data_IF_696303571160
#
_entry.id   IF_696303571160
#
_cell.length_a   1.000
_cell.length_b   1.000
_cell.length_c   1.000
_cell.angle_alpha   90.00
_cell.angle_beta   90.00
_cell.angle_gamma   90.00
#
_symmetry.space_group_name_H-M   'P 1'
#
loop_
_entity.id
_entity.type
_entity.pdbx_description
1 polymer ?
#
# COMPACT_ATOMS: atom_id res chain seq x y z
N UNK A 1 13.74 8.63 -2.97
CA UNK A 1 13.17 7.14 -3.27
C UNK A 1 11.44 7.60 -2.52
N UNK A 2 10.76 8.49 -2.02
CA UNK A 2 9.39 8.57 -1.56
C UNK A 2 8.34 8.61 -2.52
N UNK A 3 8.88 10.15 -3.13
CA UNK A 3 8.27 10.01 -4.03
C UNK A 3 7.14 8.72 -5.44
N UNK A 4 8.95 7.79 -5.78
CA UNK A 4 7.99 6.78 -6.47
C UNK A 4 7.46 5.63 -5.51
N UNK A 5 7.87 5.37 -4.41
CA UNK A 5 6.50 4.81 -3.76
C UNK A 5 5.42 5.43 -3.38
N UNK A 6 5.09 6.90 -3.29
CA UNK A 6 3.97 6.90 -3.45
C UNK A 6 3.14 6.77 -5.14
N UNK A 7 3.71 7.07 -5.76
CA UNK A 7 3.32 7.00 -7.44
C UNK A 7 2.88 5.07 -7.58
N UNK A 8 3.88 4.18 -6.79
CA UNK A 8 3.62 3.02 -7.19
C UNK A 8 2.12 2.59 -6.02
N UNK A 9 2.09 3.31 -5.07
CA UNK A 9 0.83 2.75 -4.31
C UNK A 9 -0.46 2.99 -4.64
N UNK A 10 -0.09 4.44 -5.36
CA UNK A 10 -1.06 5.15 -6.72
C UNK A 10 -1.30 3.99 -7.27
N UNK A 11 -0.60 3.49 -7.80
CA UNK A 11 -0.89 2.63 -9.01
C UNK A 11 -1.62 1.41 -8.96
N UNK A 12 -0.90 0.63 -7.63
CA UNK A 12 -2.02 -0.40 -7.10
C UNK A 12 -2.77 -0.43 -6.70
N UNK A 13 -3.30 1.33 -6.05
CA UNK A 13 -5.03 1.48 -5.63
C UNK A 13 -5.57 1.64 -6.33
N UNK A 14 -5.66 2.81 -7.82
CA UNK A 14 -6.16 2.37 -8.53
C UNK A 14 -6.68 1.18 -9.58
N UNK A 15 -5.35 0.40 -9.68
CA UNK A 15 -5.86 -1.19 -10.56
C UNK A 15 -7.26 -1.48 -9.25
N UNK A 16 -7.23 -1.29 -8.26
CA UNK A 16 -8.20 -1.89 -7.92
C UNK A 16 -9.60 -1.04 -7.63
N UNK A 17 -9.43 0.25 -7.61
CA UNK A 17 -10.79 1.02 -7.01
C UNK A 17 -11.49 1.44 -8.61
N UNK A 18 -10.47 0.70 -9.70
CA UNK A 18 -11.17 0.96 -11.05
C UNK A 18 -11.43 -0.32 -11.67
N UNK A 19 -10.99 -1.38 -11.59
CA UNK A 19 -11.64 -2.55 -11.73
C UNK A 19 -13.11 -2.52 -12.00
N UNK A 20 -13.77 -2.58 -13.21
CA UNK A 20 -15.20 -2.84 -13.44
C UNK A 20 -15.67 -4.52 -12.97
N UNK A 21 -14.92 -5.11 -13.12
CA UNK A 21 -14.46 -6.71 -13.01
C UNK A 21 -14.46 -7.46 -11.92
N UNK A 22 -14.55 -6.64 -10.81
CA UNK A 22 -14.54 -7.13 -9.31
C UNK A 22 -16.16 -7.20 -8.85
N UNK A 23 -15.93 -8.54 -8.21
CA UNK A 23 -17.66 -8.60 -7.60
C UNK A 23 -17.86 -7.41 -6.43
N UNK A 24 -19.20 -7.27 -6.59
CA UNK A 24 -20.29 -5.71 -5.75
C UNK A 24 -19.54 -6.16 -4.33
N UNK A 25 -19.29 -7.82 -3.76
CA UNK A 25 -18.61 -8.03 -2.33
C UNK A 25 -17.23 -6.95 -2.02
N UNK A 26 -17.03 -6.77 -3.41
CA UNK A 26 -15.81 -5.51 -2.87
C UNK A 26 -15.67 -4.42 -2.69
N UNK A 27 -17.03 -3.92 -3.00
CA UNK A 27 -17.09 -2.68 -3.10
C UNK A 27 -16.63 -1.59 -1.71
N UNK A 28 -16.63 -1.73 -1.07
CA UNK A 28 -15.92 -1.08 0.47
C UNK A 28 -14.33 -0.95 0.07
N UNK A 29 -13.62 -2.03 -0.53
CA UNK A 29 -12.28 -1.95 -0.67
C UNK A 29 -12.22 -1.11 -1.70
N UNK A 30 -12.80 -1.61 -2.86
CA UNK A 30 -12.45 -0.25 -3.44
C UNK A 30 -12.54 1.56 -3.60
N UNK A 31 -13.72 1.69 -2.75
CA UNK A 31 -13.94 2.76 -1.81
C UNK A 31 -12.55 3.17 -0.82
N UNK A 32 -11.82 2.51 -0.24
CA UNK A 32 -11.12 2.44 0.58
C UNK A 32 -9.66 2.85 -0.56
N UNK A 33 -9.18 1.80 -1.23
CA UNK A 33 -8.58 1.89 -2.19
C UNK A 33 -8.34 3.50 -2.99
N UNK A 34 -9.41 3.84 -3.34
CA UNK A 34 -9.98 5.15 -4.05
C UNK A 34 -9.57 6.44 -3.02
N UNK A 35 -9.26 6.56 -1.90
CA UNK A 35 -8.66 7.40 -0.86
C UNK A 35 -7.79 7.37 -0.83
N UNK A 36 -6.72 6.66 -1.60
CA UNK A 36 -5.38 6.97 -1.62
C UNK A 36 -4.96 8.47 -2.57
N UNK A 37 -5.88 7.89 -3.57
CA UNK A 37 -5.57 9.20 -4.59
C UNK A 37 -6.55 10.61 -4.49
N UNK A 38 -7.06 10.26 -3.86
CA UNK A 38 -7.85 11.42 -3.42
C UNK A 38 -7.85 12.31 -2.23
N UNK A 39 -6.54 11.84 -0.96
CA UNK A 39 -6.78 12.32 -0.34
C UNK A 39 -4.89 12.06 0.17
N UNK A 40 -4.62 10.81 0.53
CA UNK A 40 -3.50 10.54 0.98
C UNK A 40 -2.30 11.16 0.46
N UNK A 41 -2.33 10.87 -1.31
CA UNK A 41 -1.79 11.47 -2.32
C UNK A 41 -0.96 12.59 -2.07
N UNK A 42 -1.76 13.21 -2.23
CA UNK A 42 -1.90 15.01 -2.32
C UNK A 42 -1.06 15.30 -0.62
N UNK A 43 -1.86 14.79 0.37
CA UNK A 43 -1.15 14.87 1.92
C UNK A 43 0.64 14.31 2.00
N UNK A 44 0.87 13.38 1.19
CA UNK A 44 2.06 13.24 0.72
C UNK A 44 3.08 14.02 0.51
N UNK A 45 2.33 14.31 -0.64
CA UNK A 45 3.84 15.52 -1.58
C UNK A 45 3.41 16.95 -0.96
N UNK A 46 2.63 17.41 -0.50
CA UNK A 46 2.62 18.32 0.60
C UNK A 46 3.35 18.35 1.42
N UNK A 47 3.66 17.02 2.08
CA UNK A 47 4.91 16.72 3.38
C UNK A 47 5.39 17.21 2.66
N UNK A 48 6.23 16.53 1.28
CA UNK A 48 7.60 16.07 0.80
C UNK A 48 7.86 17.62 0.68
N UNK A 49 6.76 18.31 0.12
CA UNK A 49 7.19 19.52 -0.38
C UNK A 49 7.67 20.73 0.73
N UNK A 50 6.98 20.21 1.76
CA UNK A 50 7.21 21.30 3.01
C UNK A 50 8.64 20.89 3.63
N UNK A 51 8.68 19.60 3.65
CA UNK A 51 10.35 18.85 3.86
C UNK A 51 11.45 19.55 3.07
N UNK A 52 11.17 19.57 1.95
CA UNK A 52 12.13 20.04 0.84
C UNK A 52 12.40 21.15 0.83
N UNK A 53 11.08 21.89 1.61
CA UNK A 53 11.47 23.91 1.70
C UNK A 53 12.27 24.09 2.81
N UNK A 54 11.91 23.22 3.81
CA UNK A 54 13.14 23.89 5.09
C UNK A 54 14.26 23.60 4.74
N UNK A 55 14.69 22.35 3.73
CA UNK A 55 16.37 21.92 3.59
C UNK A 55 16.51 23.27 2.89
N UNK A 56 16.07 23.75 1.99
CA UNK A 56 16.21 24.47 1.02
C UNK A 56 16.32 26.01 1.78
N UNK A 57 15.56 26.56 2.76
CA UNK A 57 15.77 27.39 3.60
C UNK A 57 16.97 27.01 4.05
N UNK A 58 17.27 26.10 5.10
CA UNK A 58 18.66 25.82 6.05
C UNK A 58 19.51 26.23 4.80
N UNK A 59 19.72 25.31 3.43
CA UNK A 59 21.49 25.32 2.54
C UNK A 59 21.24 27.12 2.20
N UNK A 60 20.12 27.75 1.98
CA UNK A 60 20.47 29.25 1.78
C UNK A 60 20.92 30.07 3.12
N UNK A 61 20.50 29.82 4.35
CA UNK A 61 21.32 30.88 5.43
C UNK A 61 22.34 30.43 6.22
N UNK A 62 22.79 28.31 6.17
CA UNK A 62 24.16 27.99 6.27
C UNK A 62 25.46 28.50 5.62
N UNK A 63 25.73 29.05 4.90
CA UNK A 63 26.86 30.14 5.02
C UNK A 63 26.54 31.06 5.10
N UNK A 64 25.83 31.53 5.60
CA UNK A 64 26.05 33.20 6.78
C UNK A 64 26.06 32.10 8.57
N UNK A 65 25.74 31.37 8.49
CA UNK A 65 26.12 30.98 10.26
C UNK A 65 27.31 30.33 9.82
N UNK A 66 28.09 29.68 9.32
CA UNK A 66 29.11 29.40 8.90
C UNK A 66 30.27 30.65 8.70
N UNK A 67 30.06 31.92 8.14
CA UNK A 67 31.02 33.26 7.99
C UNK A 67 30.86 33.65 9.57
N UNK A 68 28.91 33.69 10.03
CA UNK A 68 29.09 34.22 11.84
C UNK A 68 30.36 33.49 12.62
N UNK A 69 30.02 32.14 12.65
CA UNK A 69 31.03 31.42 13.42
C UNK A 69 32.47 31.59 13.28
N UNK A 70 33.06 31.79 11.95
CA UNK A 70 34.29 32.13 11.48
C UNK A 70 34.48 34.14 12.57
N UNK A 71 33.48 34.40 12.45
CA UNK A 71 33.98 35.68 13.02
C UNK A 71 33.57 35.81 14.62
N UNK A 72 32.96 35.22 15.17
CA UNK A 72 33.02 34.73 16.34
C UNK A 72 34.09 34.61 17.08
N UNK A 73 34.58 33.23 16.24
CA UNK A 73 36.29 32.76 17.05
C UNK A 73 37.40 33.71 16.38
N UNK A 74 37.33 34.95 15.39
CA UNK A 74 38.13 36.07 15.73
C UNK A 74 37.93 36.72 16.52
N UNK A 75 36.74 37.08 17.74
CA UNK A 75 36.42 38.22 18.69
C UNK A 75 35.01 38.60 18.05
N UNK A 76 34.33 38.58 17.62
CA UNK A 76 33.12 39.36 17.13
C UNK A 76 31.99 39.22 17.99
N UNK A 77 31.68 39.67 19.16
CA UNK A 77 30.87 39.81 20.30
C UNK A 77 28.80 39.99 19.32
N UNK A 78 28.89 40.25 18.42
CA UNK A 78 27.93 40.24 17.66
C UNK A 78 27.23 39.02 16.93
N UNK A 79 28.28 38.68 16.01
CA UNK A 79 27.81 36.75 15.52
C UNK A 79 27.47 36.13 16.72
N UNK A 80 26.87 36.03 17.73
CA UNK A 80 26.29 35.29 18.57
C UNK A 80 24.89 35.56 18.56
N UNK A 81 24.40 36.95 18.55
CA UNK A 81 23.14 37.27 18.50
C UNK A 81 22.66 36.94 17.06
N UNK A 82 23.23 37.52 16.08
CA UNK A 82 22.79 37.41 14.39
C UNK A 82 22.17 35.78 14.16
N UNK A 83 23.37 35.04 14.91
CA UNK A 83 23.18 33.16 14.98
C UNK A 83 22.19 32.77 15.36
N UNK A 84 21.44 33.53 16.45
CA UNK A 84 20.53 33.37 17.34
C UNK A 84 19.46 33.69 16.66
N UNK A 85 19.27 34.79 15.82
CA UNK A 85 18.08 35.02 15.44
C UNK A 85 17.57 34.31 13.86
N UNK A 86 19.33 34.23 13.40
CA UNK A 86 18.96 32.29 12.47
C UNK A 86 17.86 31.34 12.91
N UNK A 87 18.79 31.12 13.74
CA UNK A 87 18.34 29.43 13.91
C UNK A 87 17.13 29.85 15.06
N UNK A 88 16.50 30.94 15.98
CA UNK A 88 15.33 31.01 16.52
C UNK A 88 14.28 30.88 14.86
N UNK A 89 14.58 31.30 13.57
CA UNK A 89 13.75 31.59 12.66
C UNK A 89 13.24 30.12 11.84
N UNK A 90 14.52 29.22 11.91
CA UNK A 90 14.93 28.10 11.57
C UNK A 90 14.03 27.00 12.42
N UNK A 91 14.04 27.61 13.56
CA UNK A 91 13.45 26.38 14.90
C UNK A 91 11.71 26.58 14.54
N UNK A 92 11.31 28.04 14.48
CA UNK A 92 10.03 27.51 14.50
C UNK A 92 9.71 27.51 13.05
N UNK A 93 10.11 27.43 11.44
CA UNK A 93 9.48 26.67 10.58
C UNK A 93 9.79 25.32 10.61
N UNK A 94 11.06 24.66 11.53
CA UNK A 94 11.38 23.42 11.57
C UNK A 94 10.04 22.29 12.62
N UNK A 95 9.56 23.33 13.80
CA UNK A 95 8.33 22.44 14.20
C UNK A 95 7.15 22.86 13.43
N UNK A 96 6.93 23.33 12.29
CA UNK A 96 5.56 23.30 11.54
C UNK A 96 6.04 21.70 10.88
N UNK A 97 6.72 22.15 10.41
CA UNK A 97 7.33 20.37 9.08
C UNK A 97 7.12 19.45 9.98
N UNK A 98 7.90 19.56 11.00
CA UNK A 98 7.43 18.38 12.06
C UNK A 98 5.89 17.32 12.49
N UNK A 99 5.34 19.20 12.56
CA UNK A 99 4.17 18.29 12.86
C UNK A 99 3.29 18.07 11.66
N UNK A 100 3.84 18.72 10.22
CA UNK A 100 2.74 18.02 9.18
C UNK A 100 3.52 17.08 8.42
N UNK A 101 4.93 16.21 9.16
CA UNK A 101 5.27 15.17 8.79
C UNK A 101 4.46 14.01 9.70
N UNK A 102 4.70 14.27 10.92
CA UNK A 102 3.60 13.53 12.05
C UNK A 102 2.18 12.90 11.19
N UNK A 103 1.67 14.42 11.43
CA UNK A 103 -0.09 14.19 10.44
C UNK A 103 -0.24 13.34 9.68
N UNK A 104 1.37 13.69 8.40
CA UNK A 104 1.03 12.47 7.55
C UNK A 104 1.53 11.33 7.59
N UNK A 105 2.75 10.93 8.25
CA UNK A 105 2.56 9.66 9.47
C UNK A 105 1.38 8.40 9.72
N UNK A 106 1.17 9.24 10.87
CA UNK A 106 -0.43 8.99 11.28
C UNK A 106 -1.37 8.96 10.31
N UNK A 107 -1.45 9.23 9.46
CA UNK A 107 -3.09 9.44 8.63
C UNK A 107 -2.29 8.41 7.56
N UNK A 108 -1.14 8.11 7.13
CA UNK A 108 -0.83 6.56 6.32
C UNK A 108 -0.74 5.17 6.98
N UNK A 109 -0.30 5.49 8.02
CA UNK A 109 -0.68 4.50 8.99
C UNK A 109 -2.25 3.75 9.27
N UNK A 110 -2.78 4.80 9.72
CA UNK A 110 -4.67 4.19 9.49
C UNK A 110 -5.06 3.81 8.06
N UNK A 111 -4.59 4.66 7.01
CA UNK A 111 -4.49 3.86 5.82
C UNK A 111 -4.36 2.56 5.49
N UNK A 112 -2.92 2.47 5.93
CA UNK A 112 -2.75 1.10 5.52
C UNK A 112 -3.01 0.60 6.67
N UNK A 113 -3.36 0.39 7.86
CA UNK A 113 -4.38 -0.63 8.75
C UNK A 113 -5.40 -1.40 8.06
N UNK A 114 -6.08 -0.41 7.63
CA UNK A 114 -7.64 -0.54 6.62
C UNK A 114 -7.34 -1.17 5.26
N UNK A 115 -6.10 -0.99 4.73
CA UNK A 115 -5.88 -1.69 3.98
C UNK A 115 -5.23 -3.38 4.16
N UNK A 116 -5.01 -3.29 5.28
CA UNK A 116 -4.51 -4.73 5.78
C UNK A 116 -5.87 -5.20 5.84
N UNK A 117 -6.42 -4.93 6.77
CA UNK A 117 -8.06 -5.25 7.16
C UNK A 117 -8.91 -6.01 5.58
N UNK A 118 -8.75 -5.11 4.89
CA UNK A 118 -9.17 -4.97 3.03
C UNK A 118 -8.50 -6.79 2.57
N UNK A 119 -6.97 -6.21 2.61
CA UNK A 119 -6.29 -7.74 2.31
C UNK A 119 -6.88 -9.20 2.97
N UNK A 120 -7.34 -8.95 4.23
CA UNK A 120 -7.66 -10.05 5.07
C UNK A 120 -9.11 -10.69 4.41
N UNK A 121 -9.93 -9.41 4.01
CA UNK A 121 -11.37 -9.79 3.40
C UNK A 121 -10.86 -10.45 1.82
N UNK A 122 -10.43 -9.57 1.37
CA UNK A 122 -10.16 -10.88 0.13
C UNK A 122 -9.79 -12.04 -0.26
N UNK A 123 -8.81 -11.87 0.95
CA UNK A 123 -8.04 -13.35 1.19
C UNK A 123 -8.96 -14.46 1.32
N UNK A 124 -9.57 -14.23 2.13
CA UNK A 124 -11.04 -15.12 2.62
C UNK A 124 -12.11 -14.99 1.44
N UNK A 125 -12.33 -14.07 0.44
CA UNK A 125 -13.29 -14.25 -0.41
C UNK A 125 -12.39 -15.26 -1.50
N UNK A 126 -11.13 -15.10 -1.70
CA UNK A 126 -10.56 -15.47 -2.81
C UNK A 126 -10.67 -16.96 -2.16
N UNK A 127 -10.20 -17.54 -0.60
CA UNK A 127 -10.16 -19.04 -0.51
C UNK A 127 -11.73 -19.19 -0.37
N UNK A 128 -12.74 -18.97 -0.73
CA UNK A 128 -13.94 -19.36 -0.76
C UNK A 128 -14.47 -19.37 -2.01
N UNK A 129 -14.39 -18.33 -2.88
CA UNK A 129 -14.76 -18.71 -4.33
C UNK A 129 -13.65 -19.89 -4.55
N UNK A 130 -12.36 -19.71 -4.84
CA UNK A 130 -11.55 -21.23 -5.11
C UNK A 130 -12.05 -22.49 -4.37
N UNK A 131 -12.65 -22.65 -3.35
CA UNK A 131 -13.62 -23.85 -2.41
C UNK A 131 -14.56 -24.24 -3.42
N UNK A 132 -15.45 -22.87 -3.98
CA UNK A 132 -16.60 -23.14 -4.43
C UNK A 132 -16.66 -23.59 -6.15
N UNK A 133 -15.45 -23.06 -6.75
CA UNK A 133 -15.22 -23.65 -7.81
C UNK A 133 -14.48 -25.22 -7.85
N UNK A 134 -13.76 -25.32 -6.67
CA UNK A 134 -13.58 -26.96 -7.04
C UNK A 134 -14.62 -27.55 -7.07
N UNK A 135 -15.60 -27.01 -6.03
CA UNK A 135 -16.38 -28.03 -5.75
C UNK A 135 -17.79 -28.13 -6.82
N UNK A 136 -17.78 -27.15 -7.91
CA UNK A 136 -18.49 -26.94 -9.17
C UNK A 136 -17.71 -28.34 -9.77
N UNK A 137 -16.75 -27.81 -10.26
CA UNK A 137 -15.83 -28.93 -10.75
C UNK A 137 -15.58 -29.89 -10.70
N UNK A 138 -15.89 -30.88 -9.15
CA UNK A 138 -16.21 -31.77 -8.63
C UNK A 138 -17.30 -32.82 -9.35
N UNK A 139 -18.26 -32.06 -9.16
CA UNK A 139 -19.69 -31.76 -9.39
C UNK A 139 -20.27 -31.99 -10.89
N UNK A 140 -19.27 -31.31 -11.57
CA UNK A 140 -19.50 -31.72 -13.01
C UNK A 140 -19.01 -32.65 -13.63
N UNK A 141 -17.71 -32.91 -13.09
CA UNK A 141 -16.88 -34.37 -13.46
C UNK A 141 -17.61 -35.60 -13.30
N UNK A 142 -18.57 -35.43 -12.13
CA UNK A 142 -19.80 -36.30 -11.69
C UNK A 142 -20.30 -37.00 -12.64
N UNK A 143 -20.99 -35.39 -13.19
CA UNK A 143 -22.38 -35.44 -13.77
C UNK A 143 -22.01 -36.04 -15.21
N UNK A 144 -20.48 -35.89 -15.97
CA UNK A 144 -19.74 -36.37 -17.21
C UNK A 144 -19.51 -37.47 -17.07
N UNK A 145 -18.87 -37.83 -15.75
CA UNK A 145 -18.90 -39.80 -15.67
C UNK A 145 -20.26 -40.17 -15.38
N UNK A 146 -20.97 -39.86 -15.49
CA UNK A 146 -22.60 -40.13 -15.10
C UNK A 146 -23.18 -40.50 -16.72
N UNK A 147 -22.93 -39.23 -17.68
CA UNK A 147 -23.46 -39.40 -19.09
C UNK A 147 -22.82 -40.51 -20.03
N UNK A 148 -21.48 -40.43 -19.34
CA UNK A 148 -20.83 -41.59 -20.37
C UNK A 148 -20.95 -42.66 -19.50
N UNK A 149 -21.62 -43.35 -18.08
CA UNK A 149 -22.06 -44.08 -17.93
C UNK A 149 -23.52 -44.49 -19.09
N UNK A 150 -24.09 -43.95 -18.97
CA UNK A 150 -25.59 -43.68 -19.66
C UNK A 150 -25.50 -44.39 -21.34
N UNK A 151 -24.18 -42.95 -21.81
CA UNK A 151 -23.93 -43.87 -23.30
C UNK A 151 -23.51 -44.80 -23.40
N UNK A 152 -22.78 -45.50 -22.32
CA UNK A 152 -21.90 -47.07 -22.31
C UNK A 152 -23.27 -48.23 -22.77
N UNK A 153 -23.82 -47.80 -21.28
CA UNK A 153 -25.48 -49.07 -21.23
C UNK A 153 -26.41 -48.57 -22.32
N UNK A 154 -26.65 -47.57 -23.22
CA UNK A 154 -27.60 -47.20 -24.02
C UNK A 154 -26.64 -48.07 -25.17
N UNK A 155 -25.69 -47.87 -25.56
CA UNK A 155 -24.78 -48.76 -26.84
C UNK A 155 -24.58 -50.60 -26.53
N UNK A 156 -24.48 -50.80 -25.17
CA UNK A 156 -25.28 -52.17 -24.69
C UNK A 156 -26.48 -52.55 -25.11
N UNK A 157 -27.28 -52.16 -24.80
CA UNK A 157 -28.60 -52.18 -24.91
C UNK A 157 -29.16 -52.23 -26.43
N UNK A 158 -28.86 -51.38 -27.46
CA UNK A 158 -28.93 -51.27 -28.64
C UNK A 158 -28.71 -52.67 -29.32
N UNK A 159 -27.05 -52.79 -28.48
CA UNK A 159 -26.23 -54.40 -29.35
C UNK A 159 -27.03 -55.68 -28.98
N UNK A 160 -27.90 -55.75 -28.01
CA UNK A 160 -28.24 -57.07 -27.49
C UNK A 160 -29.62 -57.01 -27.95
N UNK A 161 -30.53 -56.42 -28.55
CA UNK A 161 -32.09 -55.91 -27.89
C UNK A 161 -32.60 -55.48 -29.67
N UNK A 162 -32.51 -56.17 -30.64
CA UNK A 162 -33.16 -56.13 -31.70
C UNK A 162 -34.80 -56.93 -31.66
N UNK A 163 -35.09 -57.44 -30.34
CA UNK A 163 -35.87 -57.91 -30.68
C UNK A 163 -37.07 -58.38 -29.09
N UNK A 164 -36.49 -57.55 -28.10
CA UNK A 164 -37.30 -57.52 -26.49
C UNK A 164 -38.11 -56.65 -26.19
N UNK A 165 -39.14 -56.61 -25.71
CA UNK A 165 -40.51 -55.75 -25.32
C UNK A 165 -39.78 -55.09 -24.12
N UNK A 166 -39.31 -55.49 -22.88
CA UNK A 166 -38.81 -55.13 -21.91
C UNK A 166 -37.30 -54.38 -22.20
N UNK A 167 -36.60 -53.85 -22.82
CA UNK A 167 -35.61 -53.28 -23.42
C UNK A 167 -36.00 -51.94 -24.16
N UNK A 168 -37.53 -51.80 -24.41
CA UNK A 168 -38.04 -50.61 -24.94
C UNK A 168 -38.06 -49.45 -23.72
N UNK A 169 -38.53 -50.20 -22.53
CA UNK A 169 -38.80 -49.02 -21.71
C UNK A 169 -37.74 -49.21 -20.39
N UNK A 170 -36.32 -49.59 -20.87
CA UNK A 170 -34.97 -49.02 -20.09
C UNK A 170 -34.50 -47.93 -21.12
N UNK A 171 -35.07 -48.08 -22.24
CA UNK A 171 -34.21 -47.52 -23.59
C UNK A 171 -34.32 -46.22 -23.51
N UNK A 172 -35.84 -45.81 -23.09
CA UNK A 172 -36.92 -44.44 -22.91
C UNK A 172 -36.47 -43.89 -21.71
N UNK A 173 -36.08 -44.66 -20.50
CA UNK A 173 -35.53 -44.30 -19.48
C UNK A 173 -34.31 -43.71 -19.75
N UNK A 174 -33.39 -44.03 -20.21
CA UNK A 174 -31.82 -43.80 -20.42
C UNK A 174 -32.05 -42.89 -21.10
N UNK A 175 -32.73 -42.74 -22.28
CA UNK A 175 -32.84 -41.27 -23.16
C UNK A 175 -33.41 -40.09 -21.90
N UNK A 176 -34.33 -40.54 -21.45
CA UNK A 176 -34.92 -39.33 -20.34
C UNK A 176 -33.76 -38.99 -19.73
N UNK A 177 -33.02 -39.87 -18.84
CA UNK A 177 -31.91 -39.74 -17.65
C UNK A 177 -30.99 -38.64 -18.59
N UNK A 178 -30.36 -39.42 -20.05
CA UNK A 178 -29.27 -38.42 -20.79
C UNK A 178 -29.77 -37.13 -20.71
N UNK A 179 -31.07 -36.50 -21.31
CA UNK A 179 -31.12 -35.26 -21.45
C UNK A 179 -30.97 -34.54 -20.29
N UNK A 180 -32.18 -34.92 -18.93
CA UNK A 180 -31.44 -34.40 -17.76
C UNK A 180 -29.99 -34.09 -17.54
N UNK A 181 -29.28 -35.53 -17.69
CA UNK A 181 -28.09 -35.34 -17.46
C UNK A 181 -27.41 -33.87 -18.40
N UNK A 182 -27.44 -33.82 -19.48
CA UNK A 182 -26.93 -32.66 -20.40
C UNK A 182 -27.34 -31.40 -19.98
N UNK A 183 -28.61 -31.25 -19.58
CA UNK A 183 -29.06 -29.83 -18.77
C UNK A 183 -27.94 -29.61 -17.20
N UNK A 184 -28.12 -30.95 -16.73
CA UNK A 184 -27.46 -30.43 -15.52
C UNK A 184 -25.69 -29.77 -15.82
N UNK A 185 -25.04 -30.60 -17.05
CA UNK A 185 -23.81 -30.63 -17.42
C UNK A 185 -23.66 -29.30 -17.97
N UNK A 186 -24.83 -28.80 -18.86
CA UNK A 186 -25.08 -27.04 -19.05
C UNK A 186 -24.84 -26.17 -18.15
N UNK A 187 -25.80 -26.29 -17.27
CA UNK A 187 -25.75 -25.33 -16.14
C UNK A 187 -24.79 -25.28 -15.35
N UNK A 188 -24.33 -26.33 -15.11
CA UNK A 188 -23.01 -26.57 -14.19
C UNK A 188 -21.81 -25.75 -14.57
N UNK A 189 -21.84 -25.79 -16.19
CA UNK A 189 -20.52 -25.41 -16.74
C UNK A 189 -20.75 -23.88 -17.21
N UNK A 190 -22.05 -23.88 -17.21
CA UNK A 190 -22.06 -22.15 -16.81
C UNK A 190 -22.02 -21.49 -16.01
N UNK A 191 -22.28 -22.18 -14.94
CA UNK A 191 -21.92 -21.82 -13.08
C UNK A 191 -20.53 -21.54 -12.86
N UNK A 192 -19.79 -22.87 -13.79
CA UNK A 192 -18.48 -23.10 -13.78
C UNK A 192 -17.63 -21.63 -13.99
N UNK A 193 -17.77 -21.25 -15.44
CA UNK A 193 -17.58 -20.12 -16.40
C UNK A 193 -17.29 -18.92 -15.47
N UNK A 194 -18.75 -18.91 -14.86
CA UNK A 194 -19.13 -17.65 -13.99
C UNK A 194 -17.90 -17.40 -12.80
N UNK A 195 -18.20 -18.57 -12.18
CA UNK A 195 -17.62 -18.60 -10.64
C UNK A 195 -15.48 -18.48 -11.27
N UNK A 196 -15.05 -18.99 -12.22
CA UNK A 196 -13.87 -18.89 -12.53
C UNK A 196 -13.70 -17.55 -12.89
N UNK A 197 -14.33 -17.07 -13.73
CA UNK A 197 -14.18 -15.62 -13.80
C UNK A 197 -14.20 -14.97 -12.52
N UNK A 198 -14.79 -14.51 -11.86
CA UNK A 198 -15.01 -13.96 -10.39
C UNK A 198 -13.69 -14.50 -9.27
N UNK A 199 -13.36 -15.66 -9.57
CA UNK A 199 -12.29 -16.28 -8.67
C UNK A 199 -10.90 -15.72 -9.35
N UNK A 200 -10.84 -15.86 -10.46
CA UNK A 200 -9.96 -14.98 -11.30
C UNK A 200 -9.80 -13.66 -11.15
N UNK A 201 -10.70 -12.80 -11.15
CA UNK A 201 -10.34 -11.60 -10.83
C UNK A 201 -10.60 -11.03 -9.47
N UNK A 202 -10.47 -11.67 -8.45
CA UNK A 202 -10.86 -12.00 -6.95
C UNK A 202 -9.19 -12.18 -6.52
N UNK A 203 -8.34 -13.35 -7.15
CA UNK A 203 -7.08 -13.55 -7.24
C UNK A 203 -6.19 -12.42 -7.18
N UNK A 204 -6.68 -11.75 -8.85
CA UNK A 204 -5.80 -10.71 -8.87
C UNK A 204 -5.90 -9.46 -8.11
N UNK A 205 -7.25 -8.94 -7.65
CA UNK A 205 -6.83 -8.34 -6.56
C UNK A 205 -6.69 -8.19 -5.41
N UNK A 206 -6.34 -9.84 -4.84
CA UNK A 206 -5.57 -10.11 -3.59
C UNK A 206 -4.14 -9.95 -3.97
N UNK A 207 -3.75 -10.29 -5.28
CA UNK A 207 -2.23 -10.31 -5.20
C UNK A 207 -1.81 -8.70 -5.28
N UNK A 208 -2.91 -7.91 -6.22
CA UNK A 208 -2.50 -6.28 -6.02
C UNK A 208 -2.53 -6.30 -4.86
N UNK A 209 -3.70 -6.24 -3.60
CA UNK A 209 -3.66 -5.38 -2.39
C UNK A 209 -2.25 -5.82 -1.30
N UNK A 210 -1.69 -7.15 -1.86
CA UNK A 210 -0.73 -7.47 -1.60
C UNK A 210 0.64 -6.54 -1.54
N UNK A 211 0.46 -6.52 -3.03
CA UNK A 211 1.80 -5.49 -3.08
C UNK A 211 1.88 -3.59 -3.10
N UNK A 212 0.55 -3.55 -3.16
CA UNK A 212 0.02 -1.94 -2.18
C UNK A 212 0.37 -2.11 -0.73
N UNK A 213 0.21 -3.43 0.14
CA UNK A 213 0.32 -3.04 1.49
C UNK A 213 1.71 -3.52 1.56
N UNK A 214 2.50 -4.20 1.11
CA UNK A 214 3.91 -4.39 1.02
C UNK A 214 4.42 -2.76 0.56
N UNK A 215 4.12 -2.14 0.06
CA UNK A 215 4.90 -0.75 -1.01
C UNK A 215 4.13 0.22 0.56
N UNK A 216 3.02 0.19 0.75
CA UNK A 216 2.49 0.78 1.95
C UNK A 216 3.90 0.82 3.51
N UNK A 217 4.28 -0.68 3.18
CA UNK A 217 4.97 -0.66 4.67
C UNK A 217 6.49 -0.16 4.71
N UNK A 218 6.85 0.03 3.18
CA UNK A 218 8.45 0.33 3.20
C UNK A 218 8.30 2.34 2.70
N UNK A 219 6.82 2.77 2.45
CA UNK A 219 6.56 3.52 2.60
C UNK A 219 6.73 4.40 4.03
N UNK A 220 5.26 3.65 4.84
CA UNK A 220 5.50 4.02 6.62
C UNK A 220 7.08 4.07 7.48
N UNK A 221 7.88 3.19 6.91
CA UNK A 221 9.48 2.93 7.18
C UNK A 221 10.42 4.48 7.08
N UNK A 222 10.22 4.64 6.31
CA UNK A 222 10.74 5.73 4.94
C UNK A 222 10.35 6.97 5.53
N UNK A 223 9.01 7.24 6.22
CA UNK A 223 8.34 8.46 6.80
C UNK A 223 9.20 8.56 8.18
N UNK A 224 8.26 7.17 9.15
CA UNK A 224 9.02 7.34 10.18
C UNK A 224 10.69 7.31 10.64
N UNK A 225 11.46 7.01 9.35
CA UNK A 225 12.74 7.44 9.51
C UNK A 225 13.16 9.01 9.26
N UNK A 226 12.29 9.09 8.34
CA UNK A 226 11.89 11.06 8.18
C UNK A 226 11.75 11.74 9.55
N UNK A 227 10.64 11.21 10.55
CA UNK A 227 10.18 11.65 11.81
C UNK A 227 11.40 11.57 12.86
N UNK A 228 12.03 10.55 12.70
CA UNK A 228 13.68 10.09 13.74
C UNK A 228 14.13 11.61 13.36
N UNK A 229 14.71 11.78 11.95
CA UNK A 229 15.97 12.82 12.12
C UNK A 229 15.34 14.29 11.71
N UNK A 230 14.10 14.37 11.74
CA UNK A 230 13.58 16.15 11.84
C UNK A 230 13.51 16.17 13.67
N UNK A 231 13.05 15.25 14.22
CA UNK A 231 13.29 15.15 15.98
C UNK A 231 14.81 15.60 15.93
N UNK A 232 15.68 14.81 15.58
CA UNK A 232 17.08 14.65 16.21
C UNK A 232 17.83 16.16 15.46
N UNK A 233 16.94 16.76 14.42
CA UNK A 233 17.51 18.03 13.82
C UNK A 233 16.91 19.34 14.69
N UNK A 234 15.83 19.14 14.98
CA UNK A 234 14.73 20.22 16.41
C UNK A 234 16.12 20.10 17.96
N UNK A 235 16.66 18.67 18.08
CA UNK A 235 17.56 18.46 18.99
C UNK A 235 18.92 19.53 18.71
N UNK A 236 19.49 18.97 17.94
CA UNK A 236 20.72 19.71 17.49
C UNK A 236 20.42 21.41 17.15
N UNK A 237 19.56 21.88 17.33
CA UNK A 237 19.10 23.09 16.68
C UNK A 237 18.56 23.67 18.03
N UNK A 238 18.20 23.43 18.57
CA UNK A 238 17.76 23.45 20.49
C UNK A 238 19.18 23.63 21.01
N UNK A 239 19.92 23.01 20.96
CA UNK A 239 21.26 22.80 21.77
C UNK A 239 22.35 23.90 21.26
N UNK A 240 22.25 24.18 19.98
CA UNK A 240 23.23 25.38 18.74
C UNK A 240 22.24 26.54 20.32
N UNK A 241 21.15 27.13 19.58
CA UNK A 241 20.54 27.60 20.45
C UNK A 241 20.82 27.92 21.97
N UNK A 242 20.62 26.95 22.74
CA UNK A 242 20.86 27.11 24.13
C UNK A 242 22.30 27.12 24.24
N UNK A 243 23.03 26.92 23.62
CA UNK A 243 24.65 27.27 23.60
C UNK A 243 24.80 28.75 23.55
N UNK A 244 24.53 29.51 22.33
CA UNK A 244 24.53 30.64 21.66
C UNK A 244 23.70 31.71 23.36
N UNK A 245 22.72 31.32 23.49
CA UNK A 245 22.30 31.73 24.94
C UNK A 245 23.72 32.02 26.00
N UNK A 246 24.64 30.95 26.37
CA UNK A 246 25.31 30.59 27.23
C UNK A 246 26.54 30.90 26.54
N UNK A 247 26.65 31.91 25.88
CA UNK A 247 28.02 32.67 24.76
C UNK A 247 28.50 32.84 26.01
N UNK A 248 29.02 33.24 27.31
CA UNK A 248 29.76 33.65 28.02
C UNK A 248 30.59 32.94 28.45
N UNK A 249 30.84 31.87 28.20
CA UNK A 249 31.42 30.59 28.75
C UNK A 249 32.67 30.67 27.88
N UNK A 250 33.72 30.13 28.17
CA UNK A 250 35.26 29.59 27.34
C UNK A 250 34.96 28.31 26.59
N UNK A 251 34.85 28.78 24.81
CA UNK A 251 34.80 28.01 24.01
C UNK A 251 33.94 27.38 23.53
N UNK A 252 32.97 28.63 23.78
CA UNK A 252 31.34 28.20 23.22
C UNK A 252 31.03 28.21 21.58
N UNK A 253 32.10 28.56 21.37
CA UNK A 253 32.06 28.65 19.54
C UNK A 253 32.66 27.28 19.45
N UNK A 254 33.22 26.22 19.99
CA UNK A 254 33.51 25.03 19.53
C UNK A 254 32.60 24.29 19.62
N UNK A 255 31.67 24.55 21.23
CA UNK A 255 30.40 23.88 21.02
C UNK A 255 29.25 23.64 19.87
N UNK A 256 29.22 25.30 19.73
CA UNK A 256 27.76 25.58 18.75
C UNK A 256 28.47 25.34 17.38
N UNK A 257 29.83 25.04 16.84
CA UNK A 257 30.01 24.60 15.84
C UNK A 257 29.86 22.93 16.17
N UNK A 258 29.67 21.88 17.05
CA UNK A 258 29.67 20.65 17.26
C UNK A 258 28.59 20.34 16.40
N UNK A 259 27.68 21.45 16.97
CA UNK A 259 25.80 21.45 17.04
C UNK A 259 25.61 22.04 15.43
N UNK A 260 26.13 22.78 14.99
CA UNK A 260 26.06 23.06 13.78
C UNK A 260 26.05 21.70 12.63
N UNK A 261 27.28 21.75 12.85
CA UNK A 261 27.94 20.03 11.73
C UNK A 261 26.82 19.28 11.91
N UNK A 262 26.57 18.91 13.89
CA UNK A 262 25.58 17.97 13.60
C UNK A 262 24.24 18.01 13.08
N UNK A 263 23.82 19.35 13.18
CA UNK A 263 22.89 19.73 12.37
C UNK A 263 22.89 19.38 10.83
N UNK A 264 24.00 20.01 10.12
CA UNK A 264 24.22 19.96 8.72
C UNK A 264 24.04 18.33 8.09
N UNK A 265 24.59 17.28 9.05
CA UNK A 265 24.80 15.82 8.52
C UNK A 265 23.24 15.14 8.80
N UNK A 266 22.11 15.54 9.96
CA UNK A 266 20.78 15.32 9.92
C UNK A 266 20.39 16.07 8.76
N UNK A 267 20.25 16.87 8.19
CA UNK A 267 19.52 17.54 7.25
C UNK A 267 20.10 16.93 5.75
N UNK A 268 21.15 16.64 5.74
CA UNK A 268 22.02 15.80 4.52
C UNK A 268 20.87 14.50 4.47
N UNK A 269 21.36 13.80 5.47
CA UNK A 269 20.60 12.20 5.58
C UNK A 269 18.98 12.42 5.66
N UNK A 270 18.27 13.31 6.02
CA UNK A 270 16.80 13.42 5.22
C UNK A 270 16.65 13.69 3.59
N UNK A 271 17.35 14.87 3.17
CA UNK A 271 17.21 15.16 2.09
C UNK A 271 17.88 14.54 1.21
N UNK A 272 18.32 13.17 0.88
CA UNK A 272 18.36 12.40 -0.03
C UNK A 272 17.79 11.29 0.37
N UNK A 273 16.20 11.41 1.18
CA UNK A 273 15.56 10.10 1.27
C UNK A 273 14.22 10.10 -0.02
#
# INVERSE_FOLDING_TARGET
>A
MIENLIDQIDNYARKISEDKNLPESTSIIKQHTAKFSQTYKPQLQNDIRTIKSFVQQYETVKPDLNRRLSAWKTGDKSAPLVMLDILNKLSATLKDVIQTNYKAFSNMSEYRNTILTDEQILNANANQLNSQLAGLKSRLNSKEAERRTIIERHSILVGILGSLGWASEELANLIVRHKTVEQDISDLTQQSNSLSNQTFQTNYALQTIQQLSSTMNTLENSLQNIVNSLTFTDKYMGQAIQSLHSASGANMEVVVEAYLNALAEQITLFSQS
#
